data_IF_925294473251
#
_entry.id   IF_925294473251
#
_cell.length_a   1.000
_cell.length_b   1.000
_cell.length_c   1.000
_cell.angle_alpha   90.00
_cell.angle_beta   90.00
_cell.angle_gamma   90.00
#
_symmetry.space_group_name_H-M   'P 1'
#
loop_
_entity.id
_entity.type
_entity.pdbx_description
1 polymer ?
#
# COMPACT_ATOMS: atom_id res chain seq x y z
N UNK A 1 -6.19 -8.73 6.94
CA UNK A 1 -7.72 -8.73 7.11
C UNK A 1 -7.84 -9.93 5.64
N UNK A 2 -7.04 -9.38 4.56
CA UNK A 2 -7.22 -10.01 2.82
C UNK A 2 -6.36 -11.41 2.74
N UNK A 3 -5.38 -11.74 3.86
CA UNK A 3 -4.77 -13.01 3.64
C UNK A 3 -5.03 -13.85 4.15
N UNK A 4 -6.30 -13.71 5.37
CA UNK A 4 -6.98 -14.65 6.41
C UNK A 4 -8.62 -14.76 5.30
N UNK A 5 -8.93 -14.02 4.30
CA UNK A 5 -10.23 -13.75 4.13
C UNK A 5 -11.72 -13.30 4.71
N UNK A 6 -10.77 -12.28 5.63
CA UNK A 6 -11.85 -11.40 6.68
C UNK A 6 -12.70 -10.44 5.89
N UNK A 7 -13.93 -10.53 5.84
CA UNK A 7 -14.83 -9.22 6.00
C UNK A 7 -14.71 -8.32 7.10
N UNK A 8 -15.24 -6.90 6.67
CA UNK A 8 -15.41 -6.25 7.62
C UNK A 8 -17.01 -6.32 8.65
N UNK A 9 -16.61 -6.60 9.80
CA UNK A 9 -18.45 -6.50 10.48
C UNK A 9 -18.58 -7.94 10.90
N UNK A 10 -17.41 -8.92 10.32
CA UNK A 10 -17.95 -10.55 10.76
C UNK A 10 -17.76 -10.63 12.18
N UNK A 11 -18.75 -11.58 12.81
CA UNK A 11 -18.81 -12.01 14.51
C UNK A 11 -17.49 -12.67 14.73
N UNK A 12 -16.97 -12.49 15.76
CA UNK A 12 -15.79 -13.07 16.24
C UNK A 12 -15.81 -14.76 16.25
N UNK A 13 -16.77 -15.22 16.39
CA UNK A 13 -16.64 -16.74 16.11
C UNK A 13 -16.61 -16.99 14.47
N UNK A 14 -16.84 -16.26 14.00
CA UNK A 14 -16.62 -16.64 12.23
C UNK A 14 -14.89 -15.98 11.57
N UNK A 15 -14.63 -15.38 12.63
CA UNK A 15 -13.39 -14.67 12.16
C UNK A 15 -12.43 -15.40 13.00
N UNK A 16 -12.92 -15.97 14.08
CA UNK A 16 -11.58 -17.30 14.78
C UNK A 16 -11.78 -19.04 13.84
N UNK A 17 -13.03 -19.05 13.50
CA UNK A 17 -13.14 -20.27 12.69
C UNK A 17 -12.17 -19.97 11.64
N UNK A 18 -12.04 -18.86 10.74
CA UNK A 18 -11.44 -18.45 9.84
C UNK A 18 -10.24 -18.76 9.54
N UNK A 19 -9.32 -18.19 10.83
CA UNK A 19 -8.14 -17.90 11.21
C UNK A 19 -7.75 -19.69 11.44
N UNK A 20 -8.60 -20.05 12.38
CA UNK A 20 -7.94 -21.86 12.55
C UNK A 20 -8.00 -22.17 11.54
N UNK A 21 -9.10 -22.45 11.19
CA UNK A 21 -8.99 -23.17 9.42
C UNK A 21 -7.62 -23.02 8.35
N UNK A 22 -7.47 -21.30 8.35
CA UNK A 22 -6.42 -20.69 7.43
C UNK A 22 -5.17 -21.27 7.91
N UNK A 23 -4.68 -21.41 9.10
CA UNK A 23 -3.82 -21.86 10.03
C UNK A 23 -3.34 -23.38 9.85
N UNK A 24 -4.28 -24.46 9.88
CA UNK A 24 -4.53 -25.48 9.40
C UNK A 24 -3.97 -25.87 7.77
N UNK A 25 -4.97 -24.90 7.48
CA UNK A 25 -4.17 -25.55 5.69
C UNK A 25 -2.62 -24.62 5.39
N UNK A 26 -2.38 -23.99 6.23
CA UNK A 26 -0.79 -23.68 6.25
C UNK A 26 0.09 -24.75 7.01
N UNK A 27 -0.44 -26.06 7.66
CA UNK A 27 0.69 -26.37 8.73
C UNK A 27 0.59 -26.36 9.69
N UNK A 28 0.65 -25.17 10.12
CA UNK A 28 0.45 -24.42 11.55
C UNK A 28 -0.19 -24.81 12.71
N UNK A 29 -0.16 -24.95 14.20
CA UNK A 29 -0.98 -25.37 15.01
C UNK A 29 -2.06 -24.09 15.09
N UNK A 30 -3.11 -24.55 14.98
CA UNK A 30 -4.00 -23.09 15.91
C UNK A 30 -4.39 -22.81 16.90
N UNK A 31 -3.75 -23.86 17.66
CA UNK A 31 -3.94 -23.85 19.37
C UNK A 31 -3.34 -22.41 19.63
N UNK A 32 -1.89 -22.48 18.99
CA UNK A 32 -0.90 -21.32 19.09
C UNK A 32 -1.28 -20.39 18.15
N UNK A 33 -1.25 -20.29 17.09
CA UNK A 33 -1.60 -19.34 16.15
C UNK A 33 -2.74 -18.26 16.02
N UNK A 34 -4.14 -19.02 16.46
CA UNK A 34 -4.93 -18.61 16.21
C UNK A 34 -5.02 -17.21 17.89
N UNK A 35 -4.65 -17.11 18.84
CA UNK A 35 -3.97 -16.09 19.95
C UNK A 35 -3.11 -15.12 18.96
N UNK A 36 -2.01 -15.31 18.26
CA UNK A 36 -1.34 -14.51 18.00
C UNK A 36 -1.75 -13.40 16.84
N UNK A 37 -2.69 -14.39 16.52
CA UNK A 37 -3.52 -13.56 14.86
C UNK A 37 -4.31 -12.63 15.55
N UNK A 38 -4.99 -13.25 16.41
CA UNK A 38 -6.34 -11.99 16.87
C UNK A 38 -5.86 -10.85 17.60
N UNK A 39 -4.81 -11.12 18.80
CA UNK A 39 -4.09 -9.97 19.17
C UNK A 39 -3.22 -8.98 17.86
N UNK A 40 -3.17 -9.53 16.98
CA UNK A 40 -2.72 -8.72 16.05
C UNK A 40 -3.85 -7.62 15.10
N UNK A 41 -4.73 -8.23 15.04
CA UNK A 41 -6.20 -7.65 15.06
C UNK A 41 -6.70 -6.68 15.81
N UNK A 42 -6.10 -6.42 16.95
CA UNK A 42 -7.23 -5.95 18.05
C UNK A 42 -8.05 -6.16 18.43
N UNK A 43 -8.10 -7.56 18.28
CA UNK A 43 -9.93 -8.46 18.54
C UNK A 43 -9.37 -9.22 20.27
N UNK A 44 -10.27 -8.90 20.92
CA UNK A 44 -10.42 -9.14 22.63
C UNK A 44 -10.18 -10.77 22.06
N UNK A 45 -9.24 -11.29 22.97
CA UNK A 45 -9.31 -12.49 23.01
C UNK A 45 -9.42 -13.51 24.61
N UNK A 46 -9.96 -13.83 24.59
CA UNK A 46 -10.47 -14.50 26.26
C UNK A 46 -8.70 -15.11 26.92
N UNK A 47 -7.94 -14.04 27.44
CA UNK A 47 -6.97 -13.80 27.35
C UNK A 47 -5.58 -14.39 28.32
N UNK A 48 -6.21 -15.28 28.60
CA UNK A 48 -5.08 -16.84 29.42
C UNK A 48 -4.21 -17.39 28.57
N UNK A 49 -5.00 -18.05 27.23
CA UNK A 49 -3.75 -18.42 26.16
C UNK A 49 -2.40 -17.49 26.07
N UNK A 50 -2.44 -16.36 26.16
CA UNK A 50 -1.10 -15.85 25.94
C UNK A 50 -0.54 -15.23 26.83
N UNK A 51 -0.87 -15.17 28.02
CA UNK A 51 0.07 -15.14 29.35
C UNK A 51 0.95 -15.24 29.76
N UNK A 52 1.30 -16.72 29.45
CA UNK A 52 2.88 -17.57 29.87
C UNK A 52 3.76 -16.51 28.38
N UNK A 53 3.47 -15.66 27.57
CA UNK A 53 4.30 -15.67 26.45
C UNK A 53 5.14 -14.20 27.41
N UNK A 54 6.39 -14.25 27.65
CA UNK A 54 7.23 -12.91 27.08
C UNK A 54 6.88 -11.91 26.03
N UNK A 55 7.09 -10.30 26.22
CA UNK A 55 6.74 -9.64 24.93
C UNK A 55 7.41 -10.36 23.65
N UNK A 56 8.95 -10.50 24.01
CA UNK A 56 9.86 -10.61 23.13
C UNK A 56 9.73 -12.40 21.98
N UNK A 57 9.43 -12.77 22.91
CA UNK A 57 9.26 -14.23 22.58
C UNK A 57 7.66 -13.91 21.48
N UNK A 58 6.77 -13.62 22.25
CA UNK A 58 5.30 -13.57 21.54
C UNK A 58 5.29 -12.38 19.76
N UNK A 59 6.76 -11.30 20.20
CA UNK A 59 7.04 -10.59 18.66
C UNK A 59 7.63 -11.59 17.78
N UNK A 60 8.54 -12.41 18.11
CA UNK A 60 9.05 -13.59 17.59
C UNK A 60 8.44 -14.67 16.83
N UNK A 61 7.06 -15.21 17.39
CA UNK A 61 6.46 -16.11 17.44
C UNK A 61 5.41 -15.49 16.14
N UNK A 62 4.64 -14.65 16.36
CA UNK A 62 4.10 -13.66 15.65
C UNK A 62 4.79 -13.08 14.21
N UNK A 63 6.38 -13.04 14.07
CA UNK A 63 6.70 -12.48 12.83
C UNK A 63 7.17 -14.05 12.52
N UNK A 64 7.41 -15.18 12.86
CA UNK A 64 7.57 -16.49 12.55
C UNK A 64 6.02 -17.09 11.62
N UNK A 65 5.09 -16.79 12.51
CA UNK A 65 3.84 -17.12 11.65
C UNK A 65 3.31 -16.45 10.90
N UNK A 66 3.34 -15.38 10.75
CA UNK A 66 3.42 -14.17 9.38
C UNK A 66 4.28 -14.52 8.34
N UNK A 67 5.12 -14.92 8.63
CA UNK A 67 6.04 -15.39 7.55
C UNK A 67 5.80 -16.29 6.83
N UNK A 68 5.93 -17.23 8.23
CA UNK A 68 5.35 -18.81 7.19
C UNK A 68 3.92 -19.34 6.34
N UNK A 69 2.93 -17.87 6.98
CA UNK A 69 1.77 -18.37 5.86
C UNK A 69 1.82 -17.02 4.44
N UNK A 70 2.71 -16.44 4.52
CA UNK A 70 3.48 -15.53 3.74
C UNK A 70 3.99 -16.39 2.51
N UNK A 71 4.78 -17.05 3.33
CA UNK A 71 6.16 -18.55 1.65
C UNK A 71 5.25 -19.66 1.91
N UNK A 72 3.84 -19.78 2.54
CA UNK A 72 3.32 -21.03 2.15
C UNK A 72 2.22 -20.92 1.49
N UNK A 73 1.87 -19.61 1.20
CA UNK A 73 0.81 -19.49 0.03
C UNK A 73 1.71 -18.88 -1.30
N UNK A 74 2.97 -18.56 -1.32
CA UNK A 74 3.81 -18.60 -2.32
C UNK A 74 4.30 -19.38 -3.08
N UNK A 75 4.37 -20.82 -2.03
CA UNK A 75 4.76 -22.08 -2.70
C UNK A 75 3.77 -22.50 -3.41
N UNK A 76 2.67 -22.43 -3.08
CA UNK A 76 1.28 -22.58 -4.06
C UNK A 76 0.88 -21.88 -5.04
N UNK A 77 1.26 -20.64 -4.83
CA UNK A 77 0.79 -19.68 -6.23
C UNK A 77 2.11 -18.40 -6.16
N UNK A 78 2.59 -17.82 -7.16
CA UNK A 78 3.30 -16.97 -7.03
C UNK A 78 2.84 -15.97 -6.61
N UNK A 79 3.28 -14.94 -5.99
CA UNK A 79 2.51 -13.87 -4.90
C UNK A 79 3.20 -12.36 -5.69
N UNK A 80 2.62 -11.21 -5.04
CA UNK A 80 3.17 -10.42 -4.84
C UNK A 80 2.54 -9.28 -3.55
N UNK A 81 3.52 -9.10 -2.57
CA UNK A 81 3.40 -8.37 -1.40
C UNK A 81 3.85 -6.58 -1.84
N UNK A 82 2.54 -6.04 -1.53
CA UNK A 82 2.43 -4.43 -2.04
C UNK A 82 2.40 -4.06 -0.80
N UNK A 83 3.36 -2.77 -0.38
CA UNK A 83 3.57 -2.34 0.77
C UNK A 83 3.70 -0.83 0.38
N UNK A 84 2.38 -0.04 0.70
CA UNK A 84 2.59 1.33 0.23
C UNK A 84 3.29 2.24 1.39
N UNK A 85 3.15 3.76 0.74
CA UNK A 85 3.97 4.43 2.18
C UNK A 85 5.02 3.85 3.20
N UNK A 86 5.94 3.05 2.55
CA UNK A 86 6.85 2.28 3.35
C UNK A 86 7.60 3.10 4.87
N UNK A 87 8.01 4.71 4.35
CA UNK A 87 8.43 5.70 5.19
C UNK A 87 7.69 5.76 6.79
N UNK A 88 6.28 5.35 6.41
CA UNK A 88 4.88 5.68 7.57
C UNK A 88 4.94 4.42 8.57
N UNK A 89 5.88 3.65 8.07
CA UNK A 89 5.84 2.32 9.03
C UNK A 89 6.50 2.33 10.24
N UNK A 90 5.64 1.43 10.99
CA UNK A 90 6.10 1.45 12.42
C UNK A 90 7.75 1.01 12.83
N UNK A 91 8.53 0.46 13.72
CA UNK A 91 9.85 -0.45 13.64
C UNK A 91 9.85 -1.28 13.82
N UNK A 92 8.76 -1.92 14.56
CA UNK A 92 8.05 -3.86 14.17
C UNK A 92 7.64 -4.01 13.35
N UNK A 93 6.71 -3.13 12.80
CA UNK A 93 6.92 -4.10 11.08
C UNK A 93 7.85 -3.46 10.16
N UNK A 94 8.78 -2.50 10.08
CA UNK A 94 9.85 -2.42 9.73
C UNK A 94 10.99 -3.71 8.97
N UNK A 95 10.83 -4.12 10.86
CA UNK A 95 11.76 -5.44 11.13
C UNK A 95 11.15 -6.98 10.94
N UNK A 96 10.04 -7.12 10.62
CA UNK A 96 9.04 -8.15 10.19
C UNK A 96 9.50 -8.03 8.97
N UNK A 97 9.52 -7.01 7.88
CA UNK A 97 9.39 -6.84 6.51
C UNK A 97 11.21 -7.34 6.74
N UNK A 98 11.51 -6.78 6.89
CA UNK A 98 13.13 -7.03 6.98
C UNK A 98 13.86 -8.74 6.93
N UNK A 99 13.14 -9.11 8.37
CA UNK A 99 13.20 -10.59 8.53
C UNK A 99 12.57 -11.24 7.31
N UNK A 100 11.56 -10.87 6.46
CA UNK A 100 10.78 -11.25 5.38
C UNK A 100 11.88 -11.34 4.27
N UNK A 101 12.11 -10.33 4.18
CA UNK A 101 13.23 -10.11 2.91
C UNK A 101 14.50 -10.50 3.01
N UNK A 102 15.02 -11.11 3.74
CA UNK A 102 16.28 -11.63 4.38
C UNK A 102 15.93 -13.04 3.79
N UNK A 103 15.07 -13.62 3.54
CA UNK A 103 14.57 -15.05 3.17
C UNK A 103 13.70 -14.92 2.25
N UNK A 104 13.83 -14.42 1.06
CA UNK A 104 13.36 -14.76 -0.11
C UNK A 104 13.42 -15.12 -0.97
N UNK A 105 15.36 -15.60 -1.12
CA UNK A 105 15.05 -16.72 -1.90
C UNK A 105 15.55 -17.84 -1.79
N UNK A 106 14.58 -18.08 -3.24
CA UNK A 106 14.01 -19.22 -4.04
C UNK A 106 12.88 -19.35 -3.84
N UNK A 107 11.92 -18.36 -2.97
CA UNK A 107 10.62 -18.01 -2.83
C UNK A 107 9.79 -17.47 -4.13
N UNK A 108 9.03 -18.06 -4.22
CA UNK A 108 8.22 -17.42 -5.95
C UNK A 108 7.21 -16.20 -5.27
N UNK A 109 7.67 -14.97 -4.43
CA UNK A 109 7.11 -13.68 -3.83
C UNK A 109 8.02 -12.82 -4.40
N UNK A 110 7.13 -11.89 -4.94
CA UNK A 110 7.77 -10.44 -5.21
C UNK A 110 7.20 -9.38 -3.93
N UNK A 111 8.27 -8.83 -3.17
CA UNK A 111 8.12 -7.64 -2.35
C UNK A 111 8.50 -6.39 -2.83
N UNK A 112 7.11 -5.73 -3.45
CA UNK A 112 6.81 -4.21 -4.12
C UNK A 112 6.53 -3.09 -2.99
N UNK A 113 7.55 -2.23 -2.93
CA UNK A 113 7.33 -1.53 -1.85
C UNK A 113 7.22 0.28 -2.38
N UNK A 114 6.74 1.05 -1.66
CA UNK A 114 6.96 2.60 -2.47
C UNK A 114 7.14 3.55 -1.32
N UNK A 115 7.89 4.30 -1.19
CA UNK A 115 8.67 5.09 -0.28
C UNK A 115 9.11 6.88 -1.27
N UNK A 116 8.94 7.64 -0.29
CA UNK A 116 9.38 8.57 -0.41
C UNK A 116 10.89 9.12 -0.56
N UNK A 117 11.56 10.15 -1.09
CA UNK A 117 12.80 10.33 -1.43
C UNK A 117 13.51 10.82 -0.05
N UNK A 118 14.87 9.98 0.31
CA UNK A 118 15.11 10.33 1.83
C UNK A 118 14.79 9.36 2.81
N UNK A 119 14.24 8.29 2.57
CA UNK A 119 13.87 7.17 3.50
C UNK A 119 14.54 5.91 2.35
N UNK A 120 15.52 5.65 3.50
CA UNK A 120 15.95 4.01 2.26
C UNK A 120 16.28 2.46 3.32
N UNK A 121 15.31 1.48 2.76
CA UNK A 121 15.00 0.60 3.47
C UNK A 121 16.40 -0.07 3.30
N UNK A 122 16.32 -0.72 4.95
CA UNK A 122 17.25 -1.65 5.19
C UNK A 122 18.04 -2.95 4.09
N UNK A 123 17.45 -3.26 3.64
CA UNK A 123 17.41 -4.24 2.62
C UNK A 123 18.16 -4.11 0.85
N UNK A 124 18.34 -2.41 0.73
CA UNK A 124 18.41 -2.22 -0.34
C UNK A 124 19.68 -2.91 -1.29
N UNK A 125 20.83 -2.99 0.37
CA UNK A 125 22.27 -3.69 -0.26
C UNK A 125 22.46 -5.33 -0.98
N UNK A 126 20.77 -5.80 -0.72
CA UNK A 126 20.73 -6.92 -1.33
C UNK A 126 20.81 -6.69 -2.44
N UNK A 127 21.66 -7.59 -3.37
CA UNK A 127 21.60 -7.98 -4.73
C UNK A 127 20.55 -8.54 -5.85
N UNK A 128 19.36 -8.61 -4.92
CA UNK A 128 18.40 -9.41 -5.35
C UNK A 128 17.14 -7.89 -5.34
N UNK A 129 17.76 -6.90 -4.56
CA UNK A 129 17.05 -5.92 -4.20
C UNK A 129 16.63 -4.71 -5.58
N UNK A 130 15.93 -4.36 -6.07
CA UNK A 130 15.94 -2.92 -7.12
C UNK A 130 15.26 -1.64 -6.93
N UNK A 131 16.02 -0.91 -7.22
CA UNK A 131 15.07 0.42 -6.85
C UNK A 131 14.96 0.99 -7.85
N UNK A 132 13.43 1.87 -8.32
CA UNK A 132 13.13 2.12 -9.21
C UNK A 132 12.76 3.59 -8.87
N UNK A 133 14.11 5.18 -9.51
CA UNK A 133 13.56 6.05 -9.12
C UNK A 133 12.16 6.33 -9.82
N UNK A 134 11.16 6.90 -9.61
CA UNK A 134 10.25 7.56 -10.43
C UNK A 134 10.42 9.52 -10.64
N UNK A 135 11.10 9.94 -11.66
CA UNK A 135 11.09 11.24 -12.15
C UNK A 135 9.51 11.82 -12.70
N UNK A 136 9.43 13.12 -12.11
CA UNK A 136 8.45 13.94 -12.79
C UNK A 136 8.01 13.49 -14.52
N UNK A 137 7.11 13.50 -14.64
CA UNK A 137 6.97 13.33 -16.27
C UNK A 137 7.42 14.45 -16.80
N UNK A 138 7.79 13.87 -18.20
CA UNK A 138 8.15 15.01 -19.54
C UNK A 138 7.01 16.18 -20.12
N UNK A 139 7.54 17.34 -20.53
CA UNK A 139 6.13 17.82 -21.18
C UNK A 139 5.51 16.99 -22.18
N UNK A 140 5.77 16.18 -22.92
CA UNK A 140 5.62 15.75 -23.84
C UNK A 140 4.03 14.52 -22.80
N UNK A 141 4.54 13.79 -22.12
CA UNK A 141 4.43 12.80 -21.57
C UNK A 141 2.83 13.03 -20.42
N UNK A 142 3.49 14.53 -20.24
CA UNK A 142 2.31 15.15 -19.16
C UNK A 142 0.99 16.27 -20.21
N UNK A 143 1.79 16.31 -21.54
CA UNK A 143 0.45 16.82 -22.54
C UNK A 143 -0.65 15.46 -22.62
N UNK A 144 0.49 14.32 -22.95
CA UNK A 144 -0.60 13.02 -22.92
C UNK A 144 -1.55 12.69 -22.35
N UNK A 145 -1.10 13.04 -20.93
CA UNK A 145 -1.94 12.64 -19.65
C UNK A 145 -3.03 13.31 -19.51
N UNK A 146 -3.15 14.87 -19.83
CA UNK A 146 -4.13 15.87 -19.99
C UNK A 146 -4.89 15.63 -21.17
N UNK A 147 -4.02 15.11 -21.85
CA UNK A 147 -4.97 14.90 -23.48
C UNK A 147 -6.08 13.92 -23.41
N UNK A 148 -5.75 13.12 -22.67
CA UNK A 148 -6.03 11.32 -22.46
C UNK A 148 -7.51 11.82 -21.40
N UNK A 149 -7.19 12.84 -20.05
CA UNK A 149 -8.59 12.81 -19.88
C UNK A 149 -9.84 13.90 -20.07
N UNK A 150 -8.96 14.75 -20.73
CA UNK A 150 -9.92 15.56 -21.23
C UNK A 150 -10.38 15.03 -22.65
N UNK A 151 -10.08 14.24 -23.59
CA UNK A 151 -10.43 13.57 -24.22
C UNK A 151 -11.43 14.28 -25.95
N UNK A 152 -13.00 14.36 -25.48
CA UNK A 152 -13.17 15.20 -26.63
C UNK A 152 -13.41 16.53 -26.12
N UNK A 153 -13.60 17.12 -24.83
CA UNK A 153 -13.34 19.01 -24.31
C UNK A 153 -13.09 19.08 -26.07
N UNK A 154 -13.38 20.05 -26.21
CA UNK A 154 -12.70 21.29 -26.97
C UNK A 154 -12.16 22.50 -25.81
N UNK A 155 -10.97 22.08 -25.60
CA UNK A 155 -10.10 22.82 -24.38
C UNK A 155 -8.93 23.45 -25.23
N UNK A 156 -8.84 25.24 -24.99
CA UNK A 156 -8.03 25.71 -26.12
C UNK A 156 -6.41 24.81 -25.45
N UNK A 157 -5.77 24.83 -26.48
CA UNK A 157 -4.40 24.63 -26.58
C UNK A 157 -3.40 25.67 -24.64
N UNK A 158 -4.29 26.76 -24.75
CA UNK A 158 -3.11 27.47 -23.91
C UNK A 158 -3.46 26.63 -22.43
N UNK A 159 -4.95 26.09 -22.18
CA UNK A 159 -4.99 25.64 -21.05
C UNK A 159 -4.34 24.56 -20.90
N UNK A 160 -3.93 23.81 -21.98
CA UNK A 160 -3.31 22.69 -21.72
C UNK A 160 -2.13 23.09 -21.21
N UNK A 161 -1.48 24.02 -21.93
CA UNK A 161 -0.20 24.10 -21.27
C UNK A 161 0.31 24.70 -20.02
N UNK A 162 -1.04 25.66 -19.31
CA UNK A 162 -1.20 25.82 -18.43
C UNK A 162 -1.74 24.86 -17.27
N UNK A 163 -1.89 24.11 -17.60
CA UNK A 163 -2.07 22.56 -16.78
C UNK A 163 -1.24 21.75 -16.53
N UNK A 164 0.02 21.73 -17.73
CA UNK A 164 1.04 21.04 -18.31
C UNK A 164 2.39 21.56 -16.99
N UNK A 165 2.30 23.36 -16.72
CA UNK A 165 3.59 23.95 -16.67
C UNK A 165 3.17 23.73 -14.56
N UNK A 166 1.54 23.92 -14.55
CA UNK A 166 0.98 24.01 -12.91
C UNK A 166 1.27 22.68 -12.13
N UNK A 167 1.50 21.71 -13.42
CA UNK A 167 1.41 20.20 -12.65
C UNK A 167 2.95 19.97 -12.39
N UNK A 168 3.84 20.58 -13.11
CA UNK A 168 5.17 20.13 -13.10
C UNK A 168 5.90 18.36 -13.31
N UNK A 169 4.65 18.24 -14.19
CA UNK A 169 5.17 16.90 -13.90
C UNK A 169 4.50 15.64 -13.28
N UNK A 170 3.57 15.89 -12.19
CA UNK A 170 3.05 15.13 -11.26
C UNK A 170 2.05 14.67 -11.87
N UNK A 171 1.42 13.34 -12.53
CA UNK A 171 0.57 12.82 -13.02
C UNK A 171 -0.76 13.00 -12.70
N UNK A 172 -1.02 12.82 -10.89
CA UNK A 172 -1.85 13.02 -10.60
C UNK A 172 -2.38 14.60 -10.32
N UNK A 173 -1.60 15.54 -10.43
CA UNK A 173 -2.01 16.72 -10.66
C UNK A 173 -2.72 16.95 -11.87
N UNK A 174 -2.14 16.76 -13.01
CA UNK A 174 -2.41 16.48 -14.17
C UNK A 174 -3.79 16.50 -14.58
N UNK A 175 -3.88 14.85 -13.58
CA UNK A 175 -5.30 14.84 -14.05
C UNK A 175 -6.35 15.61 -13.29
N UNK A 176 -6.08 15.93 -11.94
CA UNK A 176 -7.16 17.09 -11.21
C UNK A 176 -7.20 18.22 -12.06
N UNK A 177 -6.45 18.50 -12.25
CA UNK A 177 -6.36 19.99 -13.25
C UNK A 177 -7.07 19.79 -14.55
N UNK A 178 -7.06 19.10 -15.35
CA UNK A 178 -7.66 18.37 -16.74
C UNK A 178 -9.58 18.11 -15.63
N UNK A 179 -9.87 17.11 -14.95
CA UNK A 179 -10.52 17.11 -14.53
C UNK A 179 -11.71 18.05 -13.90
N UNK A 180 -10.75 18.95 -13.53
CA UNK A 180 -11.44 20.67 -13.03
C UNK A 180 -12.07 21.41 -14.13
N UNK A 181 -10.97 21.44 -15.22
CA UNK A 181 -11.19 22.54 -16.81
C UNK A 181 -12.47 21.73 -17.46
N UNK A 182 -12.65 20.29 -17.05
CA UNK A 182 -14.05 19.43 -17.61
C UNK A 182 -15.42 20.64 -16.84
N UNK A 183 -15.26 20.22 -15.41
CA UNK A 183 -16.11 20.25 -14.70
C UNK A 183 -16.80 21.58 -14.97
N UNK A 184 -16.12 22.85 -15.23
CA UNK A 184 -15.91 24.46 -15.37
C UNK A 184 -16.39 24.58 -16.96
N UNK A 185 -16.76 23.67 -17.83
CA UNK A 185 -16.92 23.64 -19.18
C UNK A 185 -16.46 24.15 -20.47
N UNK A 186 -14.93 24.17 -19.67
CA UNK A 186 -13.32 24.23 -20.62
C UNK A 186 -13.14 25.50 -21.00
N UNK A 187 -14.05 26.37 -20.31
CA UNK A 187 -13.75 28.29 -20.41
C UNK A 187 -12.25 28.18 -19.76
N UNK A 188 -11.67 29.28 -20.33
CA UNK A 188 -10.29 29.76 -19.52
C UNK A 188 -10.84 30.59 -18.55
N UNK A 189 -11.60 30.23 -17.15
CA UNK A 189 -11.95 31.11 -16.19
C UNK A 189 -10.44 31.34 -15.45
N UNK A 190 -9.84 31.98 -14.82
CA UNK A 190 -8.39 32.69 -14.24
C UNK A 190 -8.64 30.91 -13.12
N UNK A 191 -7.94 30.02 -13.62
CA UNK A 191 -7.70 29.19 -12.52
C UNK A 191 -7.16 29.33 -11.22
N UNK A 192 -8.45 29.41 -10.21
CA UNK A 192 -7.29 29.22 -9.52
C UNK A 192 -6.65 27.53 -9.01
N UNK A 193 -5.97 27.79 -9.72
CA UNK A 193 -5.20 26.63 -9.70
C UNK A 193 -4.44 26.71 -7.97
N UNK A 194 -5.02 25.87 -7.49
CA UNK A 194 -4.90 25.53 -6.40
C UNK A 194 -3.23 25.68 -5.82
N UNK A 195 -2.45 26.73 -5.79
CA UNK A 195 -0.85 26.73 -5.64
C UNK A 195 -0.41 25.35 -5.03
N UNK A 196 -1.14 24.78 -4.05
CA UNK A 196 -1.13 23.27 -3.88
C UNK A 196 -1.56 22.16 -4.28
N UNK A 197 -0.73 20.66 -3.68
CA UNK A 197 -1.55 19.67 -3.75
C UNK A 197 -2.45 19.37 -2.93
N UNK A 198 -2.23 20.08 -1.42
CA UNK A 198 -3.56 20.29 -0.59
C UNK A 198 -4.39 21.29 -0.49
N UNK A 199 -4.56 22.35 -1.54
CA UNK A 199 -6.04 22.92 -1.55
C UNK A 199 -6.58 21.69 -2.80
N UNK A 200 -6.25 21.04 -4.13
CA UNK A 200 -6.39 20.64 -4.97
C UNK A 200 -7.01 19.31 -3.73
N UNK A 201 -6.61 18.79 -3.10
CA UNK A 201 -7.19 17.81 -2.26
C UNK A 201 -8.16 18.67 -1.20
N UNK A 202 -8.09 19.50 -0.74
CA UNK A 202 -9.27 19.77 0.18
C UNK A 202 -10.48 20.35 -0.43
N UNK A 203 -10.33 21.18 -1.68
CA UNK A 203 -11.24 21.39 -2.91
C UNK A 203 -12.37 20.18 -3.33
N UNK A 204 -11.47 18.78 -3.03
CA UNK A 204 -12.29 17.15 -3.49
C UNK A 204 -13.12 17.00 -2.55
N UNK A 205 -12.11 16.69 -0.89
CA UNK A 205 -13.12 16.24 0.34
C UNK A 205 -14.30 16.79 0.79
N UNK A 206 -14.05 18.10 0.29
CA UNK A 206 -15.53 19.21 0.35
C UNK A 206 -16.91 18.86 -0.51
N UNK A 207 -16.64 17.99 -1.57
CA UNK A 207 -17.78 17.26 -2.57
C UNK A 207 -18.16 15.59 -1.65
#
# INVERSE_FOLDING_TARGET
RQLCGMRPGEPYAAITATVHRRLQEADLDPDEGVPLVLALLDIPLETERLAPLSPPERKARTFALLRHLVFHEAQRHPCILAVENLHWSDATSEEWLTSLVERLAGVALLVLVTYRPGYQPPWLAHSYATQIALSPLRAGDSRTVVQAVLQTASVPETVVQEIVTHAAGNPFFLEELAWHVIEHGGQPAPLPVPETIEAVLAARIDR
#
